data_IF_397140679319
#
_entry.id   IF_397140679319
#
_cell.length_a   1.000
_cell.length_b   1.000
_cell.length_c   1.000
_cell.angle_alpha   90.00
_cell.angle_beta   90.00
_cell.angle_gamma   90.00
#
_symmetry.space_group_name_H-M   'P 1'
#
loop_
_entity.id
_entity.type
_entity.pdbx_description
1 polymer ?
#
# COMPACT_ATOMS: atom_id res chain seq x y z
N UNK A 1 -5.62 -27.41 8.67
CA UNK A 1 -4.93 -26.12 8.61
C UNK A 1 -5.76 -24.97 8.70
N UNK A 2 -5.89 -23.98 9.64
CA UNK A 2 -6.48 -22.86 9.86
C UNK A 2 -5.80 -21.76 9.10
N UNK A 3 -6.66 -21.31 8.33
CA UNK A 3 -6.46 -20.56 7.36
C UNK A 3 -6.07 -19.30 7.57
N UNK A 4 -5.31 -18.39 7.38
CA UNK A 4 -5.00 -16.78 8.37
C UNK A 4 -6.04 -15.94 7.42
N UNK A 5 -6.40 -14.72 8.00
CA UNK A 5 -7.11 -13.94 8.11
C UNK A 5 -7.13 -13.38 6.44
N UNK A 6 -8.26 -13.88 5.76
CA UNK A 6 -7.72 -13.62 4.39
C UNK A 6 -7.94 -12.08 3.91
N UNK A 7 -8.14 -11.30 4.96
CA UNK A 7 -8.27 -9.55 5.00
C UNK A 7 -6.67 -9.09 4.91
N UNK A 8 -5.56 -9.87 5.64
CA UNK A 8 -4.11 -9.23 5.08
C UNK A 8 -4.23 -9.96 4.36
N UNK A 9 -4.32 -10.69 3.16
CA UNK A 9 -3.51 -10.98 1.80
C UNK A 9 -3.89 -10.13 1.18
N UNK A 10 -2.87 -8.83 1.33
CA UNK A 10 -2.21 -8.02 -0.02
C UNK A 10 -0.66 -7.63 -0.30
N UNK A 11 -0.37 -7.15 -1.21
CA UNK A 11 0.74 -7.02 -1.48
C UNK A 11 2.10 -6.51 -0.89
N UNK A 12 1.28 -5.15 -0.26
CA UNK A 12 1.85 -4.14 0.58
C UNK A 12 2.14 -5.00 1.93
N UNK A 13 1.50 -6.05 2.51
CA UNK A 13 1.59 -6.39 3.77
C UNK A 13 3.01 -7.69 3.56
N UNK A 14 3.05 -8.17 2.34
CA UNK A 14 4.01 -9.02 1.77
C UNK A 14 5.09 -8.62 1.47
N UNK A 15 5.32 -7.25 0.88
CA UNK A 15 6.29 -6.70 0.68
C UNK A 15 7.00 -6.10 1.67
N UNK A 16 6.31 -5.85 3.25
CA UNK A 16 7.12 -5.62 4.06
C UNK A 16 7.71 -6.39 5.00
N UNK A 17 6.84 -8.05 4.79
CA UNK A 17 7.56 -8.75 5.66
C UNK A 17 9.03 -9.22 4.89
N UNK A 18 9.00 -9.42 3.46
CA UNK A 18 10.08 -9.50 2.79
C UNK A 18 11.45 -8.33 2.99
N UNK A 19 10.85 -7.36 2.75
CA UNK A 19 12.07 -5.81 2.85
C UNK A 19 12.69 -5.55 4.46
N UNK A 20 12.03 -6.22 5.26
CA UNK A 20 12.29 -6.39 6.65
C UNK A 20 13.37 -7.43 6.85
N UNK A 21 13.24 -8.74 6.56
CA UNK A 21 14.37 -9.69 6.75
C UNK A 21 15.29 -8.84 6.10
N UNK A 22 17.01 -9.05 7.12
CA UNK A 22 17.85 -8.53 6.74
C UNK A 22 18.69 -10.07 5.81
N UNK A 23 19.02 -11.28 6.16
CA UNK A 23 20.13 -12.16 5.96
C UNK A 23 19.39 -13.20 5.31
N UNK A 24 18.09 -13.93 6.10
CA UNK A 24 17.23 -14.93 5.56
C UNK A 24 15.51 -14.90 6.04
N UNK A 25 14.55 -15.14 4.98
CA UNK A 25 13.03 -15.03 5.51
C UNK A 25 12.89 -16.70 5.14
N UNK A 26 12.29 -17.45 5.88
CA UNK A 26 11.50 -18.49 6.15
C UNK A 26 9.79 -18.00 6.15
N UNK A 27 9.34 -18.54 4.80
CA UNK A 27 8.11 -18.37 4.09
C UNK A 27 7.22 -19.99 4.81
N UNK A 28 6.42 -19.84 5.96
CA UNK A 28 5.62 -20.77 6.60
C UNK A 28 4.23 -20.91 5.91
N UNK A 29 3.83 -21.56 5.28
CA UNK A 29 2.21 -21.62 4.40
C UNK A 29 2.52 -22.54 3.46
N UNK A 30 1.33 -22.45 2.59
CA UNK A 30 0.71 -22.35 0.72
C UNK A 30 1.33 -21.49 0.12
N UNK A 31 1.88 -21.84 -1.16
CA UNK A 31 2.55 -21.15 -2.38
C UNK A 31 1.39 -20.65 -3.29
N UNK A 32 0.11 -21.20 -2.77
CA UNK A 32 -1.38 -20.81 -3.52
C UNK A 32 -1.45 -19.20 -2.82
N UNK A 33 -0.98 -19.40 -1.66
CA UNK A 33 -1.70 -18.03 -0.76
C UNK A 33 -0.58 -16.77 -0.97
N UNK A 34 1.07 -16.94 -1.14
CA UNK A 34 1.86 -16.44 -1.79
C UNK A 34 1.29 -15.75 -3.29
N UNK A 35 1.27 -16.22 -4.12
CA UNK A 35 0.66 -15.85 -5.42
C UNK A 35 -0.64 -14.78 -5.52
N UNK A 36 -1.79 -15.55 -4.35
CA UNK A 36 -2.81 -14.67 -4.05
C UNK A 36 -2.69 -13.12 -3.55
N UNK A 37 -1.18 -13.43 -2.36
CA UNK A 37 -1.21 -11.90 -1.81
C UNK A 37 -0.85 -10.96 -3.25
N UNK A 38 0.82 -11.75 -3.78
CA UNK A 38 0.82 -10.89 -5.19
C UNK A 38 0.05 -10.22 -5.72
N UNK A 39 -1.18 -11.41 -6.38
CA UNK A 39 -2.06 -10.59 -7.22
C UNK A 39 -3.08 -10.01 -6.78
N UNK A 40 -2.92 -9.59 -5.33
CA UNK A 40 -4.13 -8.21 -5.00
C UNK A 40 -2.96 -7.33 -4.58
N UNK A 41 -3.53 -6.61 -5.31
CA UNK A 41 -2.56 -5.04 -5.50
C UNK A 41 -4.04 -4.16 -4.83
N UNK A 42 -4.89 -4.23 -4.17
CA UNK A 42 -6.15 -4.09 -3.88
C UNK A 42 -5.23 -2.87 -2.76
N UNK A 43 -5.16 -1.61 -3.27
CA UNK A 43 -4.64 -0.03 -2.45
C UNK A 43 -6.50 0.19 -1.62
N UNK A 44 -6.45 -0.01 -0.28
CA UNK A 44 -7.74 0.49 0.31
C UNK A 44 -7.48 1.74 -0.19
N UNK A 45 -8.49 2.42 -0.37
CA UNK A 45 -9.06 3.79 -0.10
C UNK A 45 -8.57 4.16 0.85
N UNK A 46 -7.25 5.15 0.65
CA UNK A 46 -6.85 5.66 2.26
C UNK A 46 -7.71 6.88 2.15
N UNK A 47 -9.05 7.55 2.76
CA UNK A 47 -9.18 8.62 2.89
C UNK A 47 -8.81 9.47 3.72
N UNK A 48 -7.72 10.14 2.91
CA UNK A 48 -7.32 11.75 3.77
C UNK A 48 -7.08 12.26 2.71
N UNK A 49 -7.37 13.52 3.71
CA UNK A 49 -7.44 14.90 3.38
C UNK A 49 -5.90 16.18 2.78
N UNK A 50 -5.27 14.87 3.08
CA UNK A 50 -3.74 15.67 2.53
C UNK A 50 -3.19 15.79 1.32
N UNK A 51 -3.75 15.10 0.71
CA UNK A 51 -3.70 14.92 -1.21
C UNK A 51 -4.36 17.12 -1.71
N UNK A 52 -5.72 17.29 -1.01
CA UNK A 52 -6.08 18.31 -0.77
C UNK A 52 -5.73 19.34 -0.53
N UNK A 53 -4.99 18.93 0.77
CA UNK A 53 -4.74 20.30 1.20
C UNK A 53 -3.44 20.70 0.98
N UNK A 54 -2.24 19.63 -0.01
CA UNK A 54 -1.21 20.22 -0.48
C UNK A 54 -1.49 20.81 -2.01
N UNK A 55 -2.60 20.18 -2.52
CA UNK A 55 -2.96 21.30 -3.88
C UNK A 55 -3.65 22.10 -3.57
N UNK A 56 -4.30 22.07 -2.51
CA UNK A 56 -4.94 23.68 -2.34
C UNK A 56 -4.10 24.97 -2.53
N UNK A 57 -2.57 24.62 -1.69
CA UNK A 57 -1.52 25.23 -1.56
C UNK A 57 -0.89 25.72 -2.81
N UNK A 58 -1.08 25.03 -3.81
CA UNK A 58 -0.37 25.25 -4.84
C UNK A 58 -1.05 26.10 -6.16
N UNK A 59 -2.51 26.31 -5.88
CA UNK A 59 -3.57 27.27 -6.50
C UNK A 59 -3.62 28.73 -6.25
N UNK A 60 -2.57 29.14 -5.10
CA UNK A 60 -3.02 30.22 -5.24
C UNK A 60 -1.49 31.51 -5.68
N UNK A 61 -0.58 30.43 -5.96
CA UNK A 61 0.70 31.23 -6.43
C UNK A 61 0.27 31.70 -7.63
N UNK A 62 -0.83 31.27 -8.83
CA UNK A 62 -1.17 31.25 -9.96
C UNK A 62 -2.49 32.66 -10.48
N UNK A 63 -3.10 33.18 -9.21
CA UNK A 63 -4.34 34.12 -9.55
C UNK A 63 -3.38 35.70 -9.43
N UNK A 64 -2.15 35.71 -9.16
CA UNK A 64 -1.40 36.94 -8.97
C UNK A 64 -0.90 37.40 -10.57
N UNK A 65 -1.56 37.48 -11.55
CA UNK A 65 -0.95 38.25 -12.77
C UNK A 65 -2.48 38.86 -13.14
N UNK A 66 -2.39 40.07 -12.50
CA UNK A 66 -4.07 40.85 -13.21
C UNK A 66 -3.00 41.64 -14.56
N UNK A 67 -3.84 41.40 -16.02
CA UNK A 67 -4.46 42.52 -16.62
C UNK A 67 -4.48 41.73 -18.02
#
# INVERSE_FOLDING_TARGET
MFPGPSQLYYRNLLYTAITRAKNLLVLAGVRATIEKMVENDRKTKRYSGLYYFLTESEGQSQNEIVF
#
